data_IF_986557992092
#
_entry.id   IF_986557992092
#
_cell.length_a   1.000
_cell.length_b   1.000
_cell.length_c   1.000
_cell.angle_alpha   90.00
_cell.angle_beta   90.00
_cell.angle_gamma   90.00
#
_symmetry.space_group_name_H-M   'P 1'
#
loop_
_entity.id
_entity.type
_entity.pdbx_description
1 polymer ?
#
# COMPACT_ATOMS: atom_id res chain seq x y z
N UNK A 1 -32.88 12.05 26.91
CA UNK A 1 -31.76 11.63 27.85
C UNK A 1 -30.85 10.94 27.04
N UNK A 2 -29.69 11.40 27.22
CA UNK A 2 -27.84 11.08 26.72
C UNK A 2 -28.18 9.46 27.51
N UNK A 3 -28.04 8.68 26.96
CA UNK A 3 -27.45 7.11 27.82
C UNK A 3 -26.04 7.71 27.27
N UNK A 4 -25.20 7.68 28.75
CA UNK A 4 -23.77 7.66 28.56
C UNK A 4 -23.23 5.92 28.11
N UNK A 5 -22.93 5.37 26.87
CA UNK A 5 -22.33 4.28 26.42
C UNK A 5 -20.69 4.41 27.19
N UNK A 6 -20.50 3.46 28.36
CA UNK A 6 -19.00 3.30 28.22
C UNK A 6 -18.19 2.10 27.47
N UNK A 7 -17.38 2.74 26.77
CA UNK A 7 -16.86 2.38 25.43
C UNK A 7 -15.36 1.07 25.48
N UNK A 8 -15.50 0.66 27.22
CA UNK A 8 -14.39 0.25 27.78
C UNK A 8 -15.27 -1.14 27.66
N UNK A 9 -16.34 -1.30 27.75
CA UNK A 9 -17.35 -2.59 28.30
C UNK A 9 -17.70 -3.40 27.07
N UNK A 10 -17.99 -3.04 25.73
CA UNK A 10 -18.40 -3.14 24.78
C UNK A 10 -17.71 -4.31 24.12
N UNK A 11 -18.05 -5.07 23.50
CA UNK A 11 -17.63 -6.67 22.74
C UNK A 11 -16.95 -5.87 21.09
N UNK A 12 -16.40 -6.39 20.71
CA UNK A 12 -15.59 -6.31 19.17
C UNK A 12 -17.07 -6.24 18.42
N UNK A 13 -18.02 -6.82 18.31
CA UNK A 13 -19.06 -6.82 17.59
C UNK A 13 -19.85 -5.47 17.58
N UNK A 14 -20.42 -4.96 19.05
CA UNK A 14 -20.57 -3.91 19.96
C UNK A 14 -20.10 -2.83 18.93
N UNK A 15 -18.72 -2.37 19.34
CA UNK A 15 -17.99 -1.93 18.78
C UNK A 15 -17.74 -1.35 17.31
N UNK A 16 -18.10 -2.59 16.16
CA UNK A 16 -17.98 -2.20 15.07
C UNK A 16 -19.21 -1.78 14.73
N UNK A 17 -20.32 -2.30 15.09
CA UNK A 17 -21.30 -1.83 15.05
C UNK A 17 -21.99 -0.34 15.50
N UNK A 18 -21.03 -0.13 16.45
CA UNK A 18 -20.95 1.47 17.38
C UNK A 18 -20.07 2.81 15.84
N UNK A 19 -19.05 1.81 15.16
CA UNK A 19 -18.50 2.76 14.64
C UNK A 19 -18.98 2.87 13.35
N UNK A 20 -20.08 1.80 12.44
CA UNK A 20 -20.33 2.36 11.49
C UNK A 20 -22.22 3.21 11.93
N UNK A 21 -22.78 3.20 12.95
CA UNK A 21 -23.38 3.89 13.38
C UNK A 21 -22.75 5.81 13.68
N UNK A 22 -21.84 6.12 14.03
CA UNK A 22 -21.16 7.33 13.92
C UNK A 22 -20.70 7.94 12.67
N UNK A 23 -20.04 6.68 11.64
CA UNK A 23 -19.73 7.50 10.27
C UNK A 23 -20.97 7.89 9.42
N UNK A 24 -22.35 7.31 10.04
CA UNK A 24 -23.40 7.43 9.44
C UNK A 24 -23.92 9.06 10.29
N UNK A 25 -23.71 9.60 11.40
CA UNK A 25 -23.80 11.13 11.62
C UNK A 25 -23.23 12.91 11.35
N UNK A 26 -23.21 13.01 10.61
CA UNK A 26 -22.91 14.49 10.21
C UNK A 26 -23.13 15.38 10.69
N UNK A 27 -22.78 16.75 10.97
CA UNK A 27 -22.80 17.63 11.82
C UNK A 27 -22.44 19.03 10.88
N UNK A 28 -24.03 19.67 10.44
CA UNK A 28 -23.98 20.62 9.80
C UNK A 28 -22.83 21.73 10.36
N UNK A 29 -21.99 22.18 9.33
CA UNK A 29 -20.78 23.66 9.38
C UNK A 29 -20.41 23.84 8.51
N UNK A 30 -20.10 25.23 8.72
CA UNK A 30 -19.69 26.32 7.85
C UNK A 30 -18.02 26.43 7.13
N UNK A 31 -17.43 26.25 6.07
CA UNK A 31 -16.37 27.05 5.49
C UNK A 31 -16.06 28.08 5.89
N UNK A 32 -15.08 28.74 6.58
CA UNK A 32 -14.34 30.04 7.14
C UNK A 32 -13.81 30.64 6.51
N UNK A 33 -12.22 29.56 6.34
CA UNK A 33 -10.90 29.82 5.27
C UNK A 33 -10.65 28.88 4.60
N UNK A 34 -10.49 29.08 3.17
CA UNK A 34 -10.27 28.37 2.07
C UNK A 34 -8.75 28.65 1.76
N UNK A 35 -8.36 29.65 2.21
CA UNK A 35 -6.63 29.97 1.73
C UNK A 35 -5.74 29.61 2.94
N UNK A 36 -6.17 29.24 3.87
CA UNK A 36 -5.58 28.31 4.76
C UNK A 36 -5.69 26.50 4.96
N UNK A 37 -4.71 25.63 4.84
CA UNK A 37 -5.12 24.39 5.22
C UNK A 37 -3.88 23.95 6.02
N UNK A 38 -4.59 22.95 6.91
CA UNK A 38 -3.69 21.76 7.51
C UNK A 38 -2.89 20.80 6.84
N UNK A 39 -1.70 20.92 6.89
CA UNK A 39 -1.02 19.76 6.61
C UNK A 39 -0.11 18.89 7.28
N UNK A 40 -0.23 17.48 7.38
CA UNK A 40 0.34 16.51 7.87
C UNK A 40 2.01 16.54 7.78
N UNK A 41 2.99 17.55 7.97
CA UNK A 41 4.34 17.08 7.76
C UNK A 41 5.18 15.35 8.22
N UNK A 42 4.37 14.89 9.24
CA UNK A 42 4.94 13.44 9.80
C UNK A 42 4.89 13.60 10.84
N UNK A 43 5.56 12.71 11.81
CA UNK A 43 5.40 12.37 13.24
C UNK A 43 4.52 12.82 13.88
N UNK A 44 3.13 12.85 13.31
CA UNK A 44 2.10 13.43 14.06
C UNK A 44 2.22 15.12 14.34
N UNK A 45 2.86 15.93 13.58
CA UNK A 45 2.86 17.01 13.59
C UNK A 45 1.91 17.95 12.22
N UNK A 46 0.76 18.46 12.91
CA UNK A 46 0.68 19.51 11.50
C UNK A 46 0.85 21.15 11.53
N UNK A 47 1.06 21.29 10.28
CA UNK A 47 1.15 23.07 10.04
C UNK A 47 0.22 23.39 9.21
N UNK A 48 0.15 24.48 9.90
CA UNK A 48 -0.73 25.24 8.69
C UNK A 48 -0.20 26.44 7.76
N UNK A 49 -0.71 26.01 6.49
CA UNK A 49 -0.17 26.41 5.29
C UNK A 49 -1.03 27.42 4.28
N UNK A 50 -0.62 28.52 3.40
CA UNK A 50 -1.65 28.70 2.50
C UNK A 50 -1.53 27.68 1.52
N UNK A 51 -3.24 27.46 0.78
CA UNK A 51 -3.35 26.79 -0.24
C UNK A 51 -2.14 26.37 -1.43
N UNK A 52 -1.58 27.50 -1.85
CA UNK A 52 -0.82 27.17 -2.61
C UNK A 52 0.78 26.85 -2.52
N UNK A 53 1.04 27.09 -0.62
CA UNK A 53 2.21 26.51 -0.14
C UNK A 53 1.65 25.00 -0.34
N UNK A 54 0.92 24.68 -0.41
CA UNK A 54 -0.03 23.08 0.38
C UNK A 54 0.22 22.65 -1.19
N UNK A 55 -0.11 22.79 -2.17
CA UNK A 55 0.11 22.27 -3.11
C UNK A 55 1.42 22.03 -4.16
N UNK A 56 2.34 22.43 -4.17
CA UNK A 56 3.57 22.92 -4.31
C UNK A 56 4.55 22.01 -3.12
N UNK A 57 4.10 22.11 -1.98
CA UNK A 57 4.46 20.44 -0.64
C UNK A 57 3.95 19.25 -1.63
N UNK A 58 2.45 19.11 -1.42
CA UNK A 58 2.13 17.98 -2.45
C UNK A 58 2.69 17.53 -3.24
N UNK A 59 3.34 18.61 -4.17
CA UNK A 59 4.21 18.48 -5.86
C UNK A 59 5.27 17.61 -5.48
N UNK A 60 5.96 18.32 -4.93
CA UNK A 60 7.57 18.17 -4.22
C UNK A 60 7.32 16.29 -3.30
N UNK A 61 6.20 15.88 -2.67
CA UNK A 61 6.20 14.79 -2.11
C UNK A 61 6.09 13.17 -3.20
N UNK A 62 4.83 14.00 -4.12
CA UNK A 62 4.56 13.12 -5.47
C UNK A 62 6.33 12.72 -6.31
N UNK A 63 6.52 13.90 -6.48
CA UNK A 63 7.87 13.82 -7.10
C UNK A 63 9.04 12.95 -6.38
N UNK A 64 9.20 13.14 -4.97
CA UNK A 64 9.97 12.53 -3.94
C UNK A 64 9.89 10.76 -4.62
N UNK A 65 8.13 10.29 -4.12
CA UNK A 65 7.44 9.30 -4.18
C UNK A 65 8.39 8.79 -6.03
N UNK A 66 8.27 9.21 -6.72
CA UNK A 66 8.03 8.94 -8.26
C UNK A 66 9.52 8.87 -8.60
N UNK A 67 10.22 9.55 -7.85
CA UNK A 67 12.04 9.26 -7.83
C UNK A 67 12.52 7.95 -6.81
N UNK A 68 11.90 7.62 -6.00
CA UNK A 68 11.90 6.55 -5.10
C UNK A 68 11.55 4.98 -5.66
N UNK A 69 10.80 5.44 -6.83
CA UNK A 69 9.87 4.23 -7.77
C UNK A 69 10.73 3.90 -8.77
N UNK A 70 11.06 5.37 -9.36
CA UNK A 70 11.83 4.75 -10.50
C UNK A 70 13.68 3.91 -10.26
N UNK A 71 13.85 4.45 -8.79
CA UNK A 71 15.07 3.53 -8.80
C UNK A 71 14.88 2.43 -8.28
N UNK A 72 13.82 2.11 -7.82
CA UNK A 72 13.46 0.30 -7.32
C UNK A 72 13.11 -0.52 -8.61
N UNK A 73 12.98 0.44 -9.67
CA UNK A 73 12.34 -0.26 -10.98
C UNK A 73 13.13 -1.10 -11.86
N UNK A 74 14.58 -0.61 -11.69
CA UNK A 74 15.53 -1.71 -12.33
C UNK A 74 15.87 -3.06 -11.61
N UNK A 75 15.84 -2.97 -10.19
CA UNK A 75 16.35 -3.99 -9.11
C UNK A 75 15.44 -4.81 -9.60
N UNK A 76 14.27 -4.36 -9.65
CA UNK A 76 13.12 -5.50 -9.83
C UNK A 76 13.12 -5.99 -11.19
N UNK A 77 13.12 -5.32 -12.28
CA UNK A 77 13.50 -6.20 -13.28
C UNK A 77 14.49 -7.27 -13.63
N UNK A 78 15.86 -6.33 -13.36
CA UNK A 78 17.21 -7.66 -12.90
C UNK A 78 16.73 -8.65 -12.15
N UNK A 79 15.76 -8.89 -10.80
CA UNK A 79 15.40 -9.38 -10.48
C UNK A 79 14.40 -10.79 -11.18
N UNK A 80 13.91 -9.96 -11.69
CA UNK A 80 11.90 -10.90 -12.22
C UNK A 80 13.09 -11.37 -13.42
N UNK A 81 14.06 -10.70 -14.52
CA UNK A 81 14.67 -11.46 -15.02
C UNK A 81 15.19 -12.41 -15.06
N UNK A 82 16.22 -12.47 -13.57
CA UNK A 82 17.03 -13.62 -13.08
C UNK A 82 16.23 -15.01 -12.56
N UNK A 83 14.92 -14.18 -12.17
CA UNK A 83 13.79 -15.30 -11.93
C UNK A 83 13.62 -16.23 -13.15
N UNK A 84 13.61 -15.46 -14.25
CA UNK A 84 13.02 -16.26 -15.34
C UNK A 84 14.22 -17.26 -16.26
N UNK A 85 15.62 -16.63 -15.94
CA UNK A 85 16.69 -17.53 -16.32
C UNK A 85 16.79 -18.79 -15.48
N UNK A 86 16.39 -18.65 -14.45
CA UNK A 86 16.41 -19.91 -13.44
C UNK A 86 15.40 -20.66 -13.59
N UNK A 87 13.84 -20.49 -13.43
CA UNK A 87 13.23 -20.84 -14.55
C UNK A 87 13.24 -21.72 -15.74
N UNK A 88 14.05 -21.39 -16.80
CA UNK A 88 14.12 -21.63 -18.22
C UNK A 88 15.34 -22.74 -17.92
N UNK A 89 16.20 -22.50 -16.90
CA UNK A 89 17.34 -23.72 -16.46
C UNK A 89 16.89 -24.94 -15.64
N UNK A 90 16.27 -24.49 -14.75
CA UNK A 90 15.26 -25.96 -13.97
C UNK A 90 14.30 -26.80 -15.05
N UNK A 91 13.62 -25.71 -16.08
CA UNK A 91 13.08 -26.60 -17.34
C UNK A 91 13.71 -27.32 -18.23
N UNK A 92 14.83 -26.94 -18.66
CA UNK A 92 15.78 -27.66 -19.23
C UNK A 92 16.17 -28.60 -18.46
N UNK A 93 16.84 -28.74 -17.22
CA UNK A 93 17.31 -29.88 -16.94
C UNK A 93 16.22 -30.92 -15.77
N UNK A 94 14.86 -30.72 -15.95
CA UNK A 94 13.69 -31.32 -15.96
C UNK A 94 13.70 -32.35 -17.40
N UNK A 95 13.76 -31.67 -18.55
CA UNK A 95 13.61 -32.49 -20.05
C UNK A 95 14.77 -33.10 -20.37
N UNK A 96 15.90 -32.66 -19.74
CA UNK A 96 16.93 -33.91 -19.88
C UNK A 96 16.88 -34.96 -19.27
N UNK A 97 16.81 -34.89 -17.74
CA UNK A 97 16.78 -35.86 -16.58
C UNK A 97 15.65 -37.04 -17.32
N UNK A 98 14.05 -36.20 -18.01
CA UNK A 98 13.27 -36.99 -18.16
C UNK A 98 13.86 -38.07 -19.63
N UNK A 99 14.07 -36.88 -20.86
CA UNK A 99 14.85 -37.80 -21.71
C UNK A 99 15.97 -38.82 -21.42
N UNK A 100 17.11 -38.64 -20.35
CA UNK A 100 17.91 -39.72 -20.11
C UNK A 100 17.00 -40.89 -19.47
N UNK A 101 15.55 -40.77 -18.80
CA UNK A 101 14.92 -41.48 -18.07
C UNK A 101 14.42 -42.75 -18.73
N UNK A 102 14.37 -41.55 -20.08
CA UNK A 102 13.55 -42.43 -21.30
C UNK A 102 14.62 -43.45 -22.03
N UNK A 103 15.69 -43.50 -21.93
CA UNK A 103 16.58 -43.62 -22.82
C UNK A 103 17.16 -45.00 -21.91
N UNK A 104 17.04 -45.27 -20.51
CA UNK A 104 17.41 -46.42 -20.09
C UNK A 104 16.18 -47.93 -19.58
N UNK A 105 15.03 -47.12 -20.21
CA UNK A 105 13.96 -47.64 -20.45
C UNK A 105 13.56 -48.40 -22.04
N UNK A 106 14.50 -48.03 -22.92
CA UNK A 106 14.27 -48.44 -24.26
C UNK A 106 15.22 -49.18 -24.61
N UNK A 107 16.29 -49.55 -23.60
CA UNK A 107 17.95 -50.47 -24.06
C UNK A 107 17.18 -51.91 -22.90
N UNK A 108 16.67 -51.77 -21.85
CA UNK A 108 16.14 -52.68 -21.88
C UNK A 108 15.12 -54.01 -21.98
#
# INVERSE_FOLDING_TARGET
MAQSVNITELNLPQLEMLKNQLDQMYVPGKLHDVEHVLIDVGTGYYVEKTAEDAKDFFKRKIDFLTKQMEKIQPALQEKHAMKQAVMEMMSQKIQQLTALGVTQAAKA
#
